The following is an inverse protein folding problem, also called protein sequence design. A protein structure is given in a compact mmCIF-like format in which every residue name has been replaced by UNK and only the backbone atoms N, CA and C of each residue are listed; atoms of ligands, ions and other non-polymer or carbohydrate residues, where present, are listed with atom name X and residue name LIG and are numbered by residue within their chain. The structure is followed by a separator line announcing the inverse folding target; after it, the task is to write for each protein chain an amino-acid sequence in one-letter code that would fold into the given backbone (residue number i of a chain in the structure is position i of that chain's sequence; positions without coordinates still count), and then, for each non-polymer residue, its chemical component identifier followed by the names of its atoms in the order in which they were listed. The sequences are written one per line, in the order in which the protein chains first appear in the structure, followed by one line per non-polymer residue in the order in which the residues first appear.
data_IF_902390199960
#
_entry.id   IF_902390199960
#
_cell.length_a   1.000
_cell.length_b   1.000
_cell.length_c   1.000
_cell.angle_alpha   90.00
_cell.angle_beta   90.00
_cell.angle_gamma   90.00
#
_symmetry.space_group_name_H-M   'P 1'
#
loop_
_entity.id
_entity.type
_entity.pdbx_description
1 polymer ?
#
# COMPACT_ATOMS: atom_id res chain seq x y z
N UNK A 1 -12.63 -8.73 -17.48
CA UNK A 1 -12.09 -7.71 -17.35
C UNK A 1 -11.58 -7.53 -15.82
N UNK A 2 -10.57 -6.21 -15.52
CA UNK A 2 -10.02 -6.42 -14.09
C UNK A 2 -10.93 -5.01 -13.54
N UNK A 3 -11.19 -4.80 -11.88
CA UNK A 3 -11.57 -3.87 -11.90
C UNK A 3 -10.42 -3.45 -10.49
N UNK A 4 -9.87 -2.24 -10.73
CA UNK A 4 -9.07 -1.52 -9.28
C UNK A 4 -9.56 -0.72 -8.71
N UNK A 5 -9.82 -0.68 -7.61
CA UNK A 5 -10.58 0.06 -6.64
C UNK A 5 -9.68 1.08 -6.15
N UNK A 6 -9.48 1.99 -5.50
CA UNK A 6 -8.18 3.26 -5.52
C UNK A 6 -7.29 3.10 -6.27
N UNK A 7 -7.97 2.89 -7.59
CA UNK A 7 -7.06 3.03 -8.93
C UNK A 7 -6.19 4.16 -9.24
N UNK A 8 -7.06 5.71 -8.92
CA UNK A 8 -6.60 6.68 -9.41
C UNK A 8 -4.89 7.12 -8.33
N UNK A 9 -5.41 6.38 -6.92
CA UNK A 9 -4.28 6.11 -6.05
C UNK A 9 -2.55 5.63 -6.21
N UNK A 10 -1.98 5.79 -5.07
CA UNK A 10 -0.47 5.40 -5.35
C UNK A 10 -0.53 3.77 -5.89
N UNK A 11 -0.74 3.02 -5.14
CA UNK A 11 -0.54 1.53 -5.45
C UNK A 11 -1.25 1.19 -6.59
N UNK A 12 -2.97 1.81 -6.55
CA UNK A 12 -3.73 1.23 -7.35
C UNK A 12 -3.82 1.40 -8.99
N UNK A 13 -3.15 2.94 -8.96
CA UNK A 13 -2.43 3.43 -10.25
C UNK A 13 -1.03 2.68 -11.22
N UNK A 14 -0.26 2.00 -10.34
CA UNK A 14 0.83 1.40 -10.48
C UNK A 14 0.21 -0.05 -10.72
N UNK A 15 -0.40 -0.66 -10.16
CA UNK A 15 -1.12 -1.93 -10.57
C UNK A 15 -1.91 -2.05 -12.07
N UNK A 16 -2.33 -0.67 -12.29
CA UNK A 16 -2.80 -0.69 -13.88
C UNK A 16 -2.12 0.04 -14.70
N UNK A 17 -1.13 0.53 -14.18
CA UNK A 17 0.31 0.49 -14.98
C UNK A 17 0.75 -1.05 -15.47
N UNK A 18 0.88 -1.77 -14.25
CA UNK A 18 1.19 -3.25 -14.84
C UNK A 18 0.44 -3.99 -14.97
N UNK A 19 -0.94 -4.02 -15.38
CA UNK A 19 -1.81 -4.16 -16.24
C UNK A 19 -1.67 -4.51 -17.83
N UNK A 20 -1.31 -3.02 -17.80
CA UNK A 20 -1.16 -2.39 -19.15
C UNK A 20 -0.31 -2.70 -19.59
N UNK A 21 1.36 -2.83 -19.29
CA UNK A 21 2.53 -3.30 -19.67
C UNK A 21 2.70 -4.82 -19.75
N UNK A 22 1.29 -5.38 -19.15
CA UNK A 22 0.88 -7.10 -19.82
C UNK A 22 0.03 -6.90 -20.99
N UNK A 23 -0.46 -5.90 -21.51
CA UNK A 23 -1.42 -5.88 -22.37
C UNK A 23 -2.81 -5.77 -22.10
N UNK A 24 -3.38 -5.73 -20.79
CA UNK A 24 -4.49 -5.02 -20.40
C UNK A 24 -4.81 -3.89 -20.47
N UNK A 25 -5.98 -3.67 -21.42
CA UNK A 25 -7.06 -2.15 -20.88
C UNK A 25 -7.99 -2.43 -21.03
N UNK A 26 -8.55 -3.41 -20.23
CA UNK A 26 -10.12 -4.16 -19.90
C UNK A 26 -9.89 -4.04 -18.93
N UNK A 27 -9.27 -3.03 -17.88
CA UNK A 27 -9.81 -1.97 -16.87
C UNK A 27 -10.51 -1.28 -16.56
N UNK A 28 -11.23 -1.13 -15.30
CA UNK A 28 -12.34 -0.32 -14.68
C UNK A 28 -11.23 0.29 -13.59
N UNK A 29 -11.26 1.68 -14.02
CA UNK A 29 -10.57 2.37 -12.41
C UNK A 29 -11.95 2.86 -11.66
N UNK A 30 -11.99 2.28 -10.36
CA UNK A 30 -12.83 2.95 -9.56
C UNK A 30 -12.23 3.65 -8.38
N UNK A 31 -12.67 5.03 -8.04
CA UNK A 31 -11.77 6.00 -7.42
C UNK A 31 -12.83 7.16 -6.72
N UNK A 32 -12.65 7.61 -5.97
CA UNK A 32 -13.34 9.29 -5.79
C UNK A 32 -12.35 9.86 -6.36
N UNK A 33 -12.30 11.30 -6.86
CA UNK A 33 -11.20 11.98 -7.56
C UNK A 33 -11.73 13.46 -6.30
N UNK A 34 -12.25 13.51 -5.41
CA UNK A 34 -12.16 14.78 -4.92
C UNK A 34 -11.21 15.45 -4.54
N UNK A 35 -9.76 14.99 -4.46
CA UNK A 35 -8.55 15.34 -4.81
C UNK A 35 -8.55 15.26 -6.29
N UNK A 36 -8.78 16.31 -7.51
CA UNK A 36 -8.67 16.38 -8.52
C UNK A 36 -7.18 15.92 -9.01
N UNK A 37 -6.21 15.93 -8.58
CA UNK A 37 -4.81 16.17 -8.85
C UNK A 37 -4.26 14.56 -9.04
N UNK A 38 -5.30 13.26 -8.47
CA UNK A 38 -4.85 11.93 -8.94
C UNK A 38 -4.86 11.56 -10.14
N UNK A 39 -5.59 12.20 -10.84
CA UNK A 39 -6.16 12.14 -12.30
C UNK A 39 -4.29 11.73 -13.22
N UNK A 40 -3.43 13.05 -12.47
CA UNK A 40 -1.98 12.77 -12.87
C UNK A 40 -1.68 11.51 -13.04
N UNK A 41 -2.18 10.61 -12.48
CA UNK A 41 -1.98 9.05 -11.98
C UNK A 41 -1.97 8.18 -12.98
N UNK A 42 -3.32 8.70 -14.20
CA UNK A 42 -3.90 8.07 -15.32
C UNK A 42 -3.84 8.33 -16.36
N UNK A 43 -3.06 9.77 -16.55
CA UNK A 43 -2.66 10.39 -17.80
C UNK A 43 -2.01 9.08 -18.79
N UNK A 44 -1.35 8.24 -18.38
CA UNK A 44 -0.17 7.32 -18.59
C UNK A 44 -1.06 5.52 -18.25
N UNK A 45 -1.95 5.85 -18.42
CA UNK A 45 -2.58 4.68 -18.35
C UNK A 45 -3.70 4.32 -19.49
N UNK A 46 -4.03 2.79 -19.93
CA UNK A 46 -4.79 2.54 -20.53
C UNK A 46 -5.87 2.17 -20.16
N UNK A 47 -7.25 2.44 -19.66
CA UNK A 47 -7.99 2.00 -18.90
C UNK A 47 -9.97 1.83 -19.91
N UNK A 48 -10.48 0.92 -19.68
CA UNK A 48 -11.84 0.78 -20.08
C UNK A 48 -12.85 2.02 -19.84
N UNK A 49 -12.53 1.86 -18.68
CA UNK A 49 -13.72 3.22 -17.65
C UNK A 49 -13.55 3.49 -16.21
N UNK A 50 -13.71 4.42 -16.01
CA UNK A 50 -13.51 4.96 -14.47
C UNK A 50 -15.06 5.28 -13.85
N UNK A 51 -14.88 4.56 -12.85
CA UNK A 51 -16.36 4.32 -11.89
C UNK A 51 -15.92 5.12 -10.73
N UNK A 52 -17.27 6.38 -10.14
CA UNK A 52 -16.96 6.93 -9.19
C UNK A 52 -17.31 5.85 -7.61
N UNK A 53 -16.24 5.63 -6.11
CA UNK A 53 -16.50 5.22 -5.68
C UNK A 53 -17.71 4.07 -5.19
N UNK A 54 -18.86 5.48 -5.00
CA UNK A 54 -20.10 5.45 -4.01
C UNK A 54 -21.10 5.09 -5.61
N UNK A 55 -21.13 5.46 -6.93
CA UNK A 55 -21.57 4.68 -7.80
C UNK A 55 -21.17 2.92 -7.69
N UNK A 56 -20.09 3.10 -7.87
CA UNK A 56 -19.86 1.33 -7.66
C UNK A 56 -19.99 0.78 -6.90
N UNK A 57 -20.30 1.04 -5.82
CA UNK A 57 -20.30 0.43 -4.30
C UNK A 57 -22.02 0.24 -4.36
N UNK A 58 -23.05 1.12 -4.87
CA UNK A 58 -24.19 1.11 -4.98
C UNK A 58 -24.65 0.29 -6.29
N UNK A 59 -23.62 -0.04 -7.32
CA UNK A 59 -24.22 -0.97 -8.30
C UNK A 59 -24.16 -2.62 -8.15
N UNK A 60 -22.64 -2.91 -7.57
CA UNK A 60 -22.26 -3.66 -6.37
C UNK A 60 -23.42 -4.56 -5.66
N UNK A 61 -23.90 -3.69 -4.92
CA UNK A 61 -25.02 -3.59 -3.80
C UNK A 61 -26.64 -3.85 -4.05
N UNK A 62 -26.58 -3.30 -5.32
CA UNK A 62 -28.24 -3.25 -6.25
C UNK A 62 -28.00 -4.49 -7.05
N UNK A 63 -27.43 -5.67 -7.07
CA UNK A 63 -26.89 -6.53 -7.93
C UNK A 63 -27.53 -6.17 -9.88
N UNK A 64 -26.41 -5.15 -9.86
CA UNK A 64 -27.07 -4.75 -11.53
C UNK A 64 -25.65 -5.61 -12.22
N UNK A 65 -24.57 -5.32 -11.44
CA UNK A 65 -23.62 -6.42 -12.30
C UNK A 65 -22.85 -5.84 -13.04
N UNK A 66 -21.98 -6.35 -14.08
CA UNK A 66 -21.30 -5.70 -15.11
C UNK A 66 -21.55 -6.41 -16.60
N UNK A 67 -21.63 -5.78 -17.59
CA UNK A 67 -22.01 -6.16 -19.11
C UNK A 67 -20.98 -7.38 -19.63
N UNK A 68 -19.75 -7.85 -18.76
CA UNK A 68 -18.54 -8.63 -18.81
C UNK A 68 -18.10 -9.13 -17.62
N UNK A 69 -17.90 -10.09 -17.08
CA UNK A 69 -17.42 -11.18 -16.19
C UNK A 69 -15.96 -10.32 -15.60
N UNK A 70 -16.32 -10.28 -14.29
CA UNK A 70 -15.53 -9.44 -13.69
C UNK A 70 -14.47 -10.70 -13.29
N UNK A 71 -13.05 -10.87 -13.89
CA UNK A 71 -11.83 -11.77 -12.93
C UNK A 71 -11.31 -11.69 -12.29
N UNK A 72 -11.05 -10.51 -11.78
CA UNK A 72 -10.46 -10.13 -10.41
C UNK A 72 -10.92 -8.55 -10.41
N UNK A 73 -10.83 -8.15 -8.83
CA UNK A 73 -10.16 -7.05 -8.38
C UNK A 73 -9.71 -6.47 -7.27
N UNK A 74 -8.98 -5.76 -7.50
CA UNK A 74 -7.82 -5.44 -6.79
C UNK A 74 -8.32 -4.27 -5.95
N UNK A 75 -8.22 -4.77 -4.68
CA UNK A 75 -8.96 -3.55 -3.76
C UNK A 75 -8.37 -2.84 -3.14
N UNK A 76 -7.65 -1.72 -3.72
CA UNK A 76 -6.46 -0.96 -2.78
C UNK A 76 -7.53 0.41 -2.30
N UNK A 77 -8.41 0.37 -2.68
CA UNK A 77 -9.55 1.70 -2.10
C UNK A 77 -9.45 1.97 -0.82
N UNK A 78 -9.08 2.63 0.19
CA UNK A 78 -9.50 2.64 1.61
C UNK A 78 -9.08 4.47 1.83
N UNK A 79 -9.42 5.13 2.99
CA UNK A 79 -8.66 6.02 3.98
C UNK A 79 -7.53 5.49 4.33
N UNK A 80 -6.23 6.23 4.07
CA UNK A 80 -5.11 5.27 4.20
C UNK A 80 -4.19 6.17 5.63
N UNK A 81 -5.40 7.59 6.18
CA UNK A 81 -5.07 8.58 7.22
C UNK A 81 -4.82 7.75 8.18
N UNK A 82 -3.58 7.65 9.41
CA UNK A 82 -3.22 6.87 10.45
C UNK A 82 -4.20 7.99 11.72
N UNK A 83 -3.89 8.95 10.71
CA UNK A 83 -4.56 10.48 12.18
C UNK A 83 -5.88 10.66 12.11
N UNK A 84 -6.84 9.83 10.92
CA UNK A 84 -8.03 9.97 11.52
C UNK A 84 -8.70 8.98 12.33
N UNK A 85 -9.56 9.88 13.02
CA UNK A 85 -10.19 9.37 14.29
C UNK A 85 -11.78 9.52 14.19
N UNK A 86 -12.31 9.45 13.07
CA UNK A 86 -13.75 9.42 13.06
C UNK A 86 -13.86 7.88 12.53
N UNK A 87 -14.29 7.17 13.69
CA UNK A 87 -14.56 6.01 13.77
C UNK A 87 -15.89 5.36 12.47
N UNK A 88 -16.64 6.04 12.54
CA UNK A 88 -18.03 6.01 11.84
C UNK A 88 -17.63 5.91 10.16
N UNK A 89 -16.77 6.79 9.66
CA UNK A 89 -16.53 7.40 8.63
C UNK A 89 -14.97 6.16 8.41
N UNK A 90 -14.21 5.68 9.15
CA UNK A 90 -13.03 5.05 8.82
C UNK A 90 -14.07 3.41 8.79
N UNK A 91 -15.03 2.69 9.44
CA UNK A 91 -15.48 1.91 9.41
C UNK A 91 -16.05 1.71 7.96
N UNK A 92 -17.31 3.03 8.02
CA UNK A 92 -18.54 2.77 6.99
C UNK A 92 -17.15 2.65 5.55
N UNK A 93 -16.06 3.44 5.43
CA UNK A 93 -15.29 3.50 4.38
C UNK A 93 -14.40 2.31 4.03
N UNK A 94 -14.11 1.79 4.97
CA UNK A 94 -12.80 0.63 4.83
C UNK A 94 -13.27 -0.63 5.30
N UNK A 95 -13.88 -0.86 6.02
CA UNK A 95 -14.78 -2.37 6.91
C UNK A 95 -15.62 -2.77 5.74
N UNK A 96 -16.28 -1.60 6.06
CA UNK A 96 -18.08 -1.98 5.39
C UNK A 96 -17.75 -2.31 3.65
N UNK A 97 -17.02 -1.25 3.23
CA UNK A 97 -17.32 -1.60 2.04
C UNK A 97 -16.35 -2.64 1.33
N UNK A 98 -15.28 -2.95 1.90
CA UNK A 98 -14.70 -4.30 1.46
C UNK A 98 -15.57 -5.28 1.68
N UNK A 99 -16.23 -5.19 3.00
CA UNK A 99 -16.98 -6.52 3.32
C UNK A 99 -18.25 -6.81 1.62
N UNK A 100 -18.28 -5.56 1.48
CA UNK A 100 -19.54 -5.81 0.27
C UNK A 100 -19.29 -6.11 -1.12
N UNK A 101 -17.43 -6.17 -1.14
CA UNK A 101 -17.11 -5.94 -2.14
C UNK A 101 -16.70 -7.23 -2.32
N UNK A 102 -16.23 -8.16 -0.99
CA UNK A 102 -15.50 -9.36 -0.88
C UNK A 102 -17.19 -10.52 -1.09
N UNK A 103 -18.57 -10.03 -0.75
CA UNK A 103 -19.36 -10.59 -0.79
C UNK A 103 -19.40 -10.84 -2.52
N UNK A 104 -19.55 -9.67 -3.11
CA UNK A 104 -19.57 -9.65 -3.98
C UNK A 104 -18.65 -10.71 -5.02
N UNK A 105 -17.19 -10.55 -4.61
CA UNK A 105 -16.21 -11.62 -5.09
C UNK A 105 -16.90 -13.59 -5.07
N UNK A 106 -17.15 -13.46 -3.60
CA UNK A 106 -17.97 -14.85 -3.20
C UNK A 106 -19.00 -15.32 -3.83
N UNK A 107 -19.76 -14.17 -4.48
CA UNK A 107 -21.38 -14.89 -5.24
C UNK A 107 -20.44 -14.92 -7.02
N UNK A 108 -19.78 -14.33 -7.25
CA UNK A 108 -19.70 -14.25 -9.08
C UNK A 108 -18.67 -15.01 -9.62
N UNK A 109 -17.77 -15.37 -7.99
CA UNK A 109 -16.54 -16.60 -8.54
C UNK A 109 -15.33 -15.52 -9.08
N UNK A 110 -15.20 -14.41 -8.62
CA UNK A 110 -14.15 -13.02 -8.64
C UNK A 110 -13.03 -13.35 -7.53
N UNK A 111 -12.07 -13.34 -8.58
CA UNK A 111 -10.56 -13.34 -7.34
C UNK A 111 -10.97 -11.50 -6.68
N UNK A 112 -10.78 -11.80 -5.19
CA UNK A 112 -10.38 -10.88 -4.21
C UNK A 112 -8.82 -10.46 -3.64
N UNK A 113 -8.67 -9.97 -4.44
CA UNK A 113 -7.21 -9.31 -4.09
C UNK A 113 -7.18 -7.92 -3.28
N UNK A 114 -6.85 -7.68 -1.97
CA UNK A 114 -7.52 -6.27 -1.00
C UNK A 114 -5.83 -6.06 -0.37
N UNK A 115 -6.14 -4.83 -0.32
CA UNK A 115 -4.89 -3.95 0.75
C UNK A 115 -5.06 -4.20 2.03
N UNK A 116 -4.69 -4.92 2.36
CA UNK A 116 -4.16 -5.10 4.19
C UNK A 116 -3.16 -4.01 4.52
N UNK A 117 -2.60 -4.20 6.15
CA UNK A 117 -1.63 -2.78 6.21
C UNK A 117 -0.73 -4.09 7.50
N UNK A 118 0.39 -3.46 7.16
CA UNK A 118 1.34 -3.40 8.41
C UNK A 118 0.73 -2.84 9.60
N UNK A 119 0.27 -1.82 9.85
CA UNK A 119 -0.30 -1.23 10.80
C UNK A 119 -1.38 -2.13 11.91
N UNK A 120 -2.04 -3.15 11.39
CA UNK A 120 -2.57 -3.96 12.01
C UNK A 120 -1.63 -5.10 12.80
N UNK A 121 -0.02 -4.71 13.38
CA UNK A 121 1.05 -5.47 13.99
C UNK A 121 0.92 -4.18 15.43
N UNK A 122 0.34 -3.01 15.01
CA UNK A 122 0.71 -2.03 16.06
C UNK A 122 2.41 -1.89 16.49
N UNK A 123 2.11 -1.70 18.07
CA UNK A 123 3.43 -1.77 18.15
C UNK A 123 4.79 -2.59 18.64
N UNK A 124 4.22 -3.71 18.24
CA UNK A 124 4.73 -5.27 18.40
C UNK A 124 6.23 -5.39 17.51
N UNK A 125 6.87 -6.11 18.13
CA UNK A 125 8.11 -6.61 17.40
C UNK A 125 8.17 -7.28 16.76
N UNK A 126 7.08 -8.68 16.76
CA UNK A 126 7.05 -9.28 15.54
C UNK A 126 5.97 -9.03 14.56
N UNK A 127 6.65 -9.57 13.24
CA UNK A 127 5.56 -9.32 12.01
C UNK A 127 5.47 -9.97 11.37
N UNK A 128 4.63 -11.24 12.08
CA UNK A 128 3.83 -12.33 11.14
C UNK A 128 2.67 -12.40 11.57
N UNK A 129 1.86 -13.29 10.83
CA UNK A 129 0.58 -13.49 10.28
C UNK A 129 -0.38 -14.10 10.99
N UNK A 130 -0.11 -14.24 12.19
CA UNK A 130 -0.30 -14.64 13.01
C UNK A 130 -1.62 -14.17 14.43
N UNK A 131 -2.45 -14.17 14.41
CA UNK A 131 -3.35 -13.22 15.82
C UNK A 131 -2.78 -12.79 16.82
N UNK A 132 -1.70 -13.49 17.21
CA UNK A 132 -1.08 -13.71 18.59
C UNK A 132 -0.08 -12.03 18.53
N UNK A 133 0.14 -11.39 17.01
CA UNK A 133 1.09 -10.57 17.09
C UNK A 133 0.26 -9.15 16.47
N UNK A 134 -0.95 -9.09 16.62
CA UNK A 134 -2.00 -8.13 15.66
C UNK A 134 -2.75 -7.40 17.26
N UNK A 135 -1.92 -6.03 17.18
CA UNK A 135 -2.40 -5.39 17.90
C UNK A 135 -2.64 -3.42 17.67
N UNK A 136 -3.42 -3.48 16.67
CA UNK A 136 -3.42 -2.29 16.22
C UNK A 136 -3.67 -0.59 16.96
N UNK A 137 -2.70 0.54 16.90
CA UNK A 137 -2.89 1.28 17.49
C UNK A 137 -3.60 2.36 17.08
N UNK A 138 -4.65 2.62 16.11
CA UNK A 138 -5.25 3.72 15.99
C UNK A 138 -6.37 2.86 14.50
N UNK A 139 -7.72 3.47 14.41
CA UNK A 139 -8.59 2.95 13.92
C UNK A 139 -8.72 3.03 12.39
N UNK A 140 -7.66 3.27 11.86
CA UNK A 140 -7.18 2.95 10.44
C UNK A 140 -6.66 1.59 10.54
N UNK A 141 -5.72 1.20 11.34
CA UNK A 141 -5.04 -0.45 11.32
C UNK A 141 -6.41 -1.38 12.12
N UNK A 142 -6.97 -0.49 12.86
CA UNK A 142 -8.32 -1.88 13.40
C UNK A 142 -9.24 -2.01 12.35
N UNK A 143 -9.73 -0.86 11.73
CA UNK A 143 -10.29 -1.39 10.34
C UNK A 143 -9.91 -2.62 9.38
N UNK A 144 -8.31 -2.16 8.80
CA UNK A 144 -7.77 -3.47 8.19
C UNK A 144 -7.51 -4.87 8.87
N UNK A 145 -7.52 -4.79 10.56
CA UNK A 145 -7.46 -5.88 11.25
C UNK A 145 -9.06 -6.56 11.00
N UNK A 146 -9.86 -5.49 11.28
CA UNK A 146 -11.22 -6.22 11.61
C UNK A 146 -11.70 -6.79 10.33
N UNK A 147 -11.24 -6.24 9.09
CA UNK A 147 -11.34 -6.75 7.37
C UNK A 147 -10.39 -8.38 7.10
N UNK A 148 -9.40 -8.29 8.28
CA UNK A 148 -8.15 -9.63 7.89
C UNK A 148 -9.52 -10.66 8.85
N UNK A 149 -9.48 -10.36 9.90
CA UNK A 149 -10.34 -11.18 10.73
C UNK A 149 -11.56 -11.65 10.10
N UNK A 150 -12.32 -11.44 9.10
CA UNK A 150 -13.76 -11.34 8.40
C UNK A 150 -12.94 -12.67 7.87
N UNK A 151 -12.03 -12.02 6.95
CA UNK A 151 -11.53 -12.77 6.05
C UNK A 151 -11.16 -14.08 6.39
N UNK A 152 -10.36 -14.01 7.13
CA UNK A 152 -9.85 -15.60 7.98
C UNK A 152 -11.30 -16.72 8.39
N UNK A 153 -12.38 -16.09 8.33
CA UNK A 153 -13.38 -16.62 8.83
C UNK A 153 -14.19 -16.97 7.56
N UNK A 154 -14.37 -16.81 6.29
CA UNK A 154 -14.76 -16.60 5.05
C UNK A 154 -14.02 -17.39 4.38
N UNK A 155 -12.64 -17.63 4.11
CA UNK A 155 -11.76 -18.29 3.09
C UNK A 155 -12.09 -19.54 3.43
N UNK A 156 -11.59 -20.29 4.37
CA UNK A 156 -12.10 -21.81 4.51
C UNK A 156 -13.14 -22.37 3.56
N UNK A 157 -13.89 -21.36 3.31
CA UNK A 157 -15.19 -21.93 2.59
C UNK A 157 -15.30 -21.14 0.84
N UNK A 158 -14.33 -20.49 0.51
CA UNK A 158 -14.21 -19.46 -0.48
C UNK A 158 -13.98 -20.47 -1.69
N UNK A 159 -15.22 -20.05 -2.64
CA UNK A 159 -15.06 -20.67 -4.39
C UNK A 159 -14.20 -19.95 -4.69
N UNK A 160 -13.74 -18.73 -4.51
CA UNK A 160 -13.07 -17.48 -5.43
C UNK A 160 -11.52 -17.64 -4.78
N UNK A 161 -10.69 -17.16 -5.36
CA UNK A 161 -9.00 -16.80 -4.58
C UNK A 161 -9.72 -15.36 -3.73
N UNK A 162 -9.11 -15.38 -2.70
CA UNK A 162 -8.78 -14.25 -1.99
C UNK A 162 -7.54 -14.05 -1.25
N UNK A 163 -7.08 -13.05 -1.32
CA UNK A 163 -5.36 -12.95 -1.31
C UNK A 163 -5.27 -11.44 -0.25
N UNK A 164 -5.38 -11.32 0.85
CA UNK A 164 -4.90 -9.99 1.50
C UNK A 164 -3.19 -9.60 1.78
N UNK A 165 -2.94 -8.48 1.22
CA UNK A 165 -1.45 -7.99 1.79
C UNK A 165 -1.34 -6.56 2.59
N UNK A 166 -0.45 -7.22 2.93
CA UNK A 166 -0.23 -6.02 4.44
C UNK A 166 0.89 -5.38 3.95
N UNK A 167 0.71 -4.35 3.15
CA UNK A 167 1.90 -4.06 2.73
C UNK A 167 2.64 -2.94 4.03
N UNK A 168 4.25 -2.99 3.77
CA UNK A 168 4.90 -2.24 4.62
C UNK A 168 4.90 -0.81 4.34
N UNK A 169 6.43 -0.60 4.09
CA UNK A 169 6.50 0.83 4.16
C UNK A 169 6.58 1.29 2.65
N UNK A 170 5.72 1.36 1.77
CA UNK A 170 5.75 1.55 -0.17
C UNK A 170 6.53 2.52 0.05
N UNK A 171 7.25 2.93 -0.88
CA UNK A 171 7.79 4.42 -1.42
C UNK A 171 7.88 4.04 -3.43
N UNK A 172 7.68 5.17 -4.07
CA UNK A 172 7.61 5.05 -5.37
C UNK A 172 6.70 5.87 -6.17
N UNK A 173 7.34 5.93 -7.81
CA UNK A 173 6.25 6.58 -8.54
C UNK A 173 4.80 6.89 -8.03
N UNK A 174 3.64 7.74 -8.48
CA UNK A 174 2.84 8.46 -8.27
C UNK A 174 2.19 8.42 -6.70
N UNK A 175 2.69 8.57 -5.72
CA UNK A 175 2.38 9.09 -4.27
C UNK A 175 2.43 10.59 -3.99
N UNK A 176 2.61 11.76 -5.20
CA UNK A 176 2.63 12.75 -4.89
C UNK A 176 1.83 13.46 -4.20
N UNK A 177 -0.11 13.07 -4.52
CA UNK A 177 -1.06 13.43 -3.88
C UNK A 177 -1.32 13.14 -2.75
N UNK A 178 -0.87 11.90 -1.98
CA UNK A 178 -0.77 11.46 -0.45
C UNK A 178 0.04 12.84 0.39
N UNK A 179 0.27 13.96 0.02
CA UNK A 179 0.89 15.40 0.76
C UNK A 179 1.93 14.26 1.90
N UNK A 180 1.58 14.87 3.30
CA UNK A 180 2.29 14.64 4.70
C UNK A 180 2.19 12.82 4.73
N UNK A 181 1.04 11.98 4.21
CA UNK A 181 1.72 10.83 4.28
C UNK A 181 2.21 10.04 2.99
N UNK A 182 2.99 10.86 2.13
CA UNK A 182 4.31 10.23 1.06
C UNK A 182 5.05 9.74 1.91
N UNK A 183 6.13 9.12 1.26
CA UNK A 183 6.91 8.33 1.48
C UNK A 183 8.23 9.41 2.36
N UNK A 184 9.11 9.39 3.18
CA UNK A 184 10.00 9.36 3.63
C UNK A 184 11.21 10.12 2.81
N UNK A 185 11.11 9.20 1.31
CA UNK A 185 12.44 8.96 0.08
C UNK A 185 12.01 10.63 -0.40
N UNK A 186 10.30 10.62 -0.85
CA UNK A 186 9.57 11.49 -1.28
C UNK A 186 9.79 13.14 -0.98
N UNK A 187 9.79 13.17 0.69
CA UNK A 187 9.98 14.39 1.17
C UNK A 187 11.06 14.99 1.19
N UNK A 188 12.49 13.49 1.45
CA UNK A 188 13.84 14.32 1.69
C UNK A 188 14.23 14.68 -0.08
N UNK A 189 14.14 13.59 -1.08
CA UNK A 189 14.05 14.70 -2.54
C UNK A 189 13.08 15.99 -2.81
N UNK A 190 12.18 16.47 -1.86
CA UNK A 190 11.25 17.76 -1.84
C UNK A 190 12.35 18.84 -1.24
N UNK A 191 12.84 18.44 -0.19
CA UNK A 191 13.29 19.27 0.72
C UNK A 191 14.90 19.01 -0.02
N UNK A 192 15.50 18.41 -1.03
CA UNK A 192 17.05 18.77 -1.64
C UNK A 192 16.65 19.67 -2.84
N UNK A 193 15.45 19.49 -3.56
CA UNK A 193 15.09 20.74 -4.39
C UNK A 193 14.48 22.01 -4.19
N UNK A 194 14.57 21.97 -2.71
CA UNK A 194 13.69 23.48 -2.39
C UNK A 194 15.21 24.08 -1.64
N UNK A 195 16.19 23.56 -1.76
CA UNK A 195 17.32 23.78 -1.27
C UNK A 195 17.26 23.26 0.45
N UNK A 196 16.78 22.85 1.02
CA UNK A 196 16.74 22.38 2.37
C UNK A 196 17.23 21.27 2.35
N UNK A 197 18.46 21.19 3.63
CA UNK A 197 18.75 19.82 3.95
C UNK A 197 18.05 18.53 4.33
N UNK A 198 18.01 17.53 4.06
CA UNK A 198 16.86 16.14 4.37
C UNK A 198 17.06 16.36 5.70
N UNK A 199 16.11 16.53 6.76
CA UNK A 199 15.97 16.48 8.08
C UNK A 199 15.19 14.85 8.64
N UNK A 200 15.69 14.83 9.68
CA UNK A 200 15.97 13.54 10.34
C UNK A 200 15.26 13.43 11.38
N UNK A 201 14.35 12.51 12.22
CA UNK A 201 14.49 12.65 14.01
C UNK A 201 15.67 12.69 14.08
N UNK A 202 15.83 12.85 15.80
CA UNK A 202 16.88 12.79 16.44
C UNK A 202 16.26 11.56 16.99
N UNK A 203 17.10 10.39 17.94
CA UNK A 203 17.13 9.08 18.20
C UNK A 203 15.40 8.92 19.01
N UNK A 204 15.02 7.77 19.18
CA UNK A 204 13.90 7.40 20.32
C UNK A 204 13.48 5.81 20.62
N UNK A 205 13.12 5.47 21.41
CA UNK A 205 12.75 4.16 21.59
C UNK A 205 14.05 3.14 21.69
N UNK A 206 15.50 3.52 22.11
CA UNK A 206 17.04 3.15 21.96
C UNK A 206 17.50 3.39 20.90
N UNK A 207 16.61 4.07 19.86
CA UNK A 207 17.85 4.31 18.37
C UNK A 207 18.39 5.69 18.62
N UNK A 208 19.40 5.78 17.86
CA UNK A 208 20.56 6.74 17.79
C UNK A 208 19.67 7.77 16.68
N UNK A 209 20.10 8.67 16.38
CA UNK A 209 19.75 9.73 15.34
C UNK A 209 19.45 9.24 13.60
N UNK A 210 17.89 9.67 13.22
CA UNK A 210 17.79 8.68 11.95
C UNK A 210 17.87 6.90 12.08
N UNK A 211 18.18 6.57 13.22
CA UNK A 211 18.66 5.13 12.97
C UNK A 211 17.19 3.98 13.14
N UNK A 212 16.26 4.39 13.25
CA UNK A 212 15.12 3.76 13.38
C UNK A 212 14.05 3.30 12.49
N UNK A 213 14.13 2.25 11.96
CA UNK A 213 13.91 1.28 11.06
C UNK A 213 12.71 0.76 10.36
N UNK A 214 12.45 1.18 9.21
CA UNK A 214 11.17 0.42 8.45
C UNK A 214 12.00 -0.68 7.44
N UNK A 215 10.55 -1.80 6.91
CA UNK A 215 10.83 -2.63 6.17
C UNK A 215 10.10 -1.44 5.17
N UNK A 216 10.98 -1.12 4.17
CA UNK A 216 11.08 -0.15 3.10
C UNK A 216 10.68 -0.82 1.57
N UNK A 217 9.82 -1.09 0.89
CA UNK A 217 9.57 -1.86 0.12
C UNK A 217 8.92 -0.85 -1.37
N UNK A 218 9.61 -0.92 -2.42
CA UNK A 218 9.71 -0.22 -3.50
C UNK A 218 8.41 -0.72 -4.52
N UNK A 219 7.66 0.42 -4.74
CA UNK A 219 6.28 -0.32 -5.47
C UNK A 219 6.07 -0.94 -6.34
N UNK A 220 7.14 -0.71 -7.18
CA UNK A 220 7.29 -2.18 -8.32
C UNK A 220 6.90 -3.57 -7.65
N UNK A 221 8.18 -3.92 -6.76
CA UNK A 221 7.72 -5.11 -6.12
C UNK A 221 6.39 -5.38 -5.14
N UNK A 222 5.90 -4.23 -5.47
CA UNK A 222 4.37 -4.91 -4.55
C UNK A 222 3.25 -4.84 -5.65
N UNK A 223 3.44 -3.87 -7.13
CA UNK A 223 2.72 -4.50 -8.16
C UNK A 223 3.32 -5.94 -8.62
N UNK A 224 4.80 -6.26 -8.60
CA UNK A 224 5.21 -7.61 -9.47
C UNK A 224 4.24 -8.54 -8.08
N UNK A 225 4.26 -8.44 -6.56
CA UNK A 225 3.42 -9.90 -5.86
C UNK A 225 1.70 -9.50 -6.06
N UNK A 226 1.03 -8.42 -6.38
CA UNK A 226 -0.19 -8.46 -6.72
C UNK A 226 -0.47 -8.98 -8.00
N UNK A 227 0.44 -9.07 -8.98
CA UNK A 227 0.13 -9.39 -10.52
C UNK A 227 0.50 -10.79 -10.09
N UNK A 228 1.80 -11.59 -9.56
CA UNK A 228 1.59 -12.60 -9.13
C UNK A 228 0.64 -13.57 -8.37
N UNK A 229 -0.32 -13.05 -7.71
CA UNK A 229 -1.60 -13.56 -7.40
C UNK A 229 -2.37 -13.71 -8.29
N UNK A 230 -2.79 -12.72 -9.12
CA UNK A 230 -3.48 -12.43 -10.24
C UNK A 230 -3.08 -13.72 -11.24
N UNK A 231 -2.18 -14.26 -11.64
CA UNK A 231 -1.61 -15.54 -12.45
C UNK A 231 -1.73 -16.77 -12.06
N UNK A 232 -1.87 -16.74 -10.20
CA UNK A 232 -1.59 -17.60 -9.89
C UNK A 232 -3.11 -17.80 -8.94
N UNK A 233 -4.36 -17.99 -9.42
CA UNK A 233 -5.84 -18.09 -9.23
C UNK A 233 -6.11 -19.44 -7.68
N UNK A 234 -4.95 -20.50 -7.68
CA UNK A 234 -4.90 -21.38 -6.64
C UNK A 234 -4.58 -20.89 -5.33
N UNK A 235 -3.72 -19.41 -5.27
CA UNK A 235 -2.89 -19.04 -4.01
C UNK A 235 -4.07 -18.32 -3.68
N UNK A 236 -4.55 -18.31 -2.11
CA UNK A 236 -5.42 -17.86 -1.32
C UNK A 236 -4.56 -17.35 0.15
N UNK A 237 -4.85 -16.75 0.91
CA UNK A 237 -4.00 -16.25 2.28
C UNK A 237 -4.10 -14.50 2.47
N UNK A 238 -3.63 -14.15 3.76
CA UNK A 238 -3.25 -13.15 4.33
C UNK A 238 -1.75 -12.87 4.09
N UNK A 239 -0.85 -12.08 3.78
CA UNK A 239 0.58 -12.12 3.28
C UNK A 239 1.39 -10.92 3.77
N UNK A 240 2.16 -10.27 4.27
CA UNK A 240 3.01 -9.37 4.10
C UNK A 240 3.81 -9.50 3.01
N UNK A 241 3.26 -8.09 3.06
CA UNK A 241 3.98 -7.56 1.51
C UNK A 241 5.08 -6.26 2.11
N UNK A 242 7.03 -7.00 2.00
CA UNK A 242 6.93 -6.34 2.19
C UNK A 242 8.84 -6.80 1.85
N UNK A 243 10.09 -6.32 2.46
CA UNK A 243 11.32 -6.98 1.33
C UNK A 243 11.92 -8.33 2.56
N UNK A 244 11.13 -8.29 3.85
CA UNK A 244 12.12 -9.05 5.19
C UNK A 244 13.35 -8.16 5.86
N UNK A 245 13.47 -7.20 5.41
CA UNK A 245 14.66 -6.85 5.62
C UNK A 245 14.11 -5.26 6.23
N UNK A 246 14.62 -4.84 7.34
CA UNK A 246 14.75 -3.40 8.08
C UNK A 246 15.77 -2.85 7.01
N UNK A 247 15.56 -1.24 6.82
CA UNK A 247 16.89 -0.64 7.16
C UNK A 247 16.41 0.99 7.76
N UNK A 248 17.73 1.70 7.98
CA UNK A 248 16.95 3.27 8.59
C UNK A 248 16.96 4.33 7.80
N UNK A 249 16.23 5.24 8.59
CA UNK A 249 16.10 6.43 8.18
C UNK A 249 17.13 7.22 7.20
N UNK A 250 18.27 6.87 7.52
CA UNK A 250 19.83 7.53 7.51
C UNK A 250 20.08 6.78 6.52
N UNK A 251 19.44 5.35 6.41
CA UNK A 251 19.42 4.75 4.54
C UNK A 251 19.29 4.96 3.68
N UNK A 252 17.72 5.88 3.44
CA UNK A 252 17.08 6.76 2.72
C UNK A 252 17.57 7.90 2.28
N UNK A 253 18.07 8.36 3.12
CA UNK A 253 18.66 9.50 3.34
C UNK A 253 19.76 10.18 2.31
N UNK A 254 20.44 8.50 3.08
CA UNK A 254 21.66 8.52 1.80
C UNK A 254 21.84 8.28 0.63
N UNK A 255 20.86 7.93 0.31
CA UNK A 255 20.65 7.12 -0.81
C UNK A 255 20.02 8.28 -2.09
N UNK A 256 19.05 9.47 -1.16
CA UNK A 256 18.30 10.45 -1.60
C UNK A 256 19.44 11.23 -1.92
N UNK A 257 20.30 12.14 -1.23
CA UNK A 257 21.50 12.61 -0.83
C UNK A 257 22.64 12.43 -2.12
N UNK A 258 22.82 10.86 -2.22
CA UNK A 258 23.94 10.31 -3.10
C UNK A 258 23.27 10.46 -4.56
N UNK A 259 21.88 10.46 -4.91
CA UNK A 259 21.67 10.50 -6.45
C UNK A 259 21.36 12.49 -6.52
N UNK A 260 20.97 13.06 -5.56
CA UNK A 260 20.82 14.33 -6.02
C UNK A 260 22.33 15.01 -5.92
N UNK A 261 22.98 14.16 -5.42
CA UNK A 261 24.35 14.64 -5.38
C UNK A 261 25.01 15.66 -4.17
N UNK A 262 24.19 16.14 -4.02
CA UNK A 262 24.25 17.55 -2.61
C UNK A 262 23.66 17.33 -1.19
N UNK A 263 23.73 17.82 -0.06
CA UNK A 263 23.31 18.34 1.00
C UNK A 263 23.82 16.93 2.21
N UNK A 264 23.30 17.22 3.31
CA UNK A 264 23.91 16.72 4.60
C UNK A 264 22.82 16.56 5.45
N UNK A 265 22.51 15.59 5.92
CA UNK A 265 21.56 15.03 7.04
C UNK A 265 22.07 15.80 7.75
N UNK A 266 20.62 16.56 8.64
CA UNK A 266 20.10 17.63 9.41
C UNK A 266 19.21 16.39 10.51
N UNK A 267 19.39 16.44 11.78
CA UNK A 267 18.96 16.07 12.98
C UNK A 267 17.69 17.22 13.36
N UNK A 268 16.68 16.60 13.37
CA UNK A 268 15.50 17.58 14.37
C UNK A 268 14.80 16.89 15.37
N UNK A 269 14.38 17.58 16.63
CA UNK A 269 14.07 16.61 17.96
C UNK A 269 12.67 16.01 17.69
N UNK A 270 13.25 14.87 18.09
CA UNK A 270 11.25 13.95 17.97
C UNK A 270 10.45 14.43 18.60
N UNK A 271 8.85 14.89 17.57
CA UNK A 271 8.21 15.32 18.07
C UNK A 271 7.52 14.69 19.22
N UNK A 272 7.25 15.75 20.58
CA UNK A 272 6.35 14.65 21.71
C UNK A 272 5.17 14.26 21.22
N UNK A 273 4.17 14.34 20.40
CA UNK A 273 3.20 13.70 20.08
C UNK A 273 3.12 12.31 19.57
N UNK A 274 4.32 12.42 18.84
CA UNK A 274 4.54 11.21 18.36
C UNK A 274 4.80 10.20 19.10
N UNK A 275 5.73 10.54 20.57
CA UNK A 275 6.06 9.47 21.49
C UNK A 275 5.35 8.53 22.12
N UNK A 276 5.60 7.09 22.10
CA UNK A 276 4.51 5.98 22.05
C UNK A 276 3.63 5.54 21.40
N UNK A 277 3.32 6.17 20.54
CA UNK A 277 2.71 6.48 19.58
C UNK A 277 3.33 5.98 17.84
N UNK A 278 4.56 5.49 18.22
CA UNK A 278 5.74 5.52 16.85
C UNK A 278 5.86 4.34 16.90
N UNK A 279 5.72 3.47 15.35
CA UNK A 279 6.56 2.61 15.28
C UNK A 279 8.01 2.65 14.89
N UNK A 280 9.16 2.27 16.02
CA UNK A 280 10.13 2.37 15.81
C UNK A 280 11.41 1.33 15.01
N UNK A 281 10.79 0.78 15.04
CA UNK A 281 10.79 -1.17 13.96
C UNK A 281 10.13 -1.32 13.44
N UNK A 282 9.98 -2.18 12.20
CA UNK A 282 9.01 -2.58 11.13
C UNK A 282 10.04 -3.50 10.09
N UNK A 283 9.53 -4.90 10.27
CA UNK A 283 10.16 -5.85 9.75
C UNK A 283 9.54 -7.04 9.18
N UNK A 284 9.13 -7.59 7.63
CA UNK A 284 8.00 -8.33 7.73
C UNK A 284 8.60 -9.66 7.79
N UNK A 285 7.85 -10.33 8.31
CA UNK A 285 8.27 -11.96 7.99
C UNK A 285 7.56 -12.61 6.68
N UNK A 286 8.75 -12.86 5.77
CA UNK A 286 8.43 -13.40 4.35
C UNK A 286 8.03 -14.62 4.26
N UNK A 287 7.88 -15.52 5.34
CA UNK A 287 7.45 -16.96 5.16
C UNK A 287 6.49 -16.91 4.47
N UNK A 288 5.47 -16.90 4.92
CA UNK A 288 4.13 -17.46 4.48
C UNK A 288 3.83 -16.76 3.17
N UNK A 289 4.44 -15.39 2.74
CA UNK A 289 4.70 -15.58 0.65
C UNK A 289 5.54 -16.33 -0.05
N UNK A 290 6.91 -16.70 0.74
CA UNK A 290 7.86 -17.57 0.32
C UNK A 290 7.21 -18.74 -0.25
N UNK A 291 7.08 -19.16 1.18
CA UNK A 291 5.70 -20.61 1.25
C UNK A 291 4.62 -20.54 0.22
N UNK A 292 4.20 -20.12 0.02
CA UNK A 292 3.14 -19.94 -1.06
C UNK A 292 3.87 -19.93 -2.48
N UNK A 293 5.46 -19.51 -3.14
CA UNK A 293 5.85 -20.15 -4.03
C UNK A 293 6.27 -18.78 -4.72
N UNK A 294 6.34 -17.23 -3.87
CA UNK A 294 6.80 -16.47 -5.03
C UNK A 294 7.77 -16.15 -4.38
N UNK A 295 9.04 -16.10 -5.25
CA UNK A 295 10.53 -16.42 -5.00
C UNK A 295 11.32 -14.87 -5.62
N UNK A 296 10.25 -13.81 -6.29
CA UNK A 296 11.30 -12.56 -6.84
C UNK A 296 12.34 -12.09 -5.48
N UNK A 297 13.66 -11.53 -5.70
CA UNK A 297 13.72 -10.79 -4.71
C UNK A 297 12.64 -9.32 -4.74
N UNK A 298 13.47 -8.82 -3.88
CA UNK A 298 12.62 -7.31 -3.53
C UNK A 298 14.11 -6.31 -3.85
N UNK A 299 13.92 -5.54 -3.98
CA UNK A 299 15.11 -4.23 -4.03
C UNK A 299 14.95 -3.78 -3.25
N UNK A 300 16.43 -3.56 -3.06
CA UNK A 300 16.60 -2.93 -1.30
C UNK A 300 16.62 -1.14 -1.75
N UNK A 301 16.82 -0.51 -0.10
CA UNK A 301 16.76 1.52 -0.47
C UNK A 301 17.61 1.62 -1.39
N UNK A 302 18.48 0.94 -1.49
CA UNK A 302 19.97 1.93 -2.36
C UNK A 302 19.37 1.41 -4.01
N UNK A 303 18.78 0.11 -4.51
CA UNK A 303 18.26 -0.17 -5.40
C UNK A 303 17.10 0.68 -6.03
N UNK A 304 15.78 0.88 -5.01
CA UNK A 304 14.76 1.70 -5.46
C UNK A 304 14.56 2.84 -5.80
N UNK A 305 15.24 3.53 -4.36
CA UNK A 305 15.37 5.28 -4.32
C UNK A 305 16.05 5.50 -5.61
N UNK A 306 16.97 5.63 -6.02
CA UNK A 306 17.81 5.90 -7.60
C UNK A 306 16.53 6.00 -8.57
N UNK A 307 16.08 4.50 -8.44
CA UNK A 307 14.81 4.20 -9.66
C UNK A 307 13.63 5.55 -9.51
N UNK A 308 12.86 5.76 -8.29
CA UNK A 308 12.14 6.67 -7.72
C UNK A 308 12.31 7.81 -8.48
N UNK A 309 13.89 8.65 -7.73
CA UNK A 309 14.29 9.84 -7.96
C UNK A 309 14.77 9.95 -9.73
N UNK A 310 14.82 9.30 -10.29
CA UNK A 310 15.14 9.06 -11.94
C UNK A 310 13.37 9.51 -12.60
N UNK A 311 12.35 8.89 -12.11
CA UNK A 311 10.95 8.97 -12.31
C UNK A 311 10.67 10.75 -11.92
N UNK A 312 11.13 10.97 -10.48
CA UNK A 312 10.34 12.04 -9.79
C UNK A 312 10.91 13.13 -11.02
N UNK A 313 12.61 12.50 -11.38
CA UNK A 313 12.97 13.80 -12.08
C UNK A 313 12.48 13.89 -13.60
N UNK A 314 12.13 12.80 -14.40
CA UNK A 314 11.63 12.60 -15.87
C UNK A 314 10.02 13.32 -15.79
N UNK A 315 9.37 13.64 -14.46
CA UNK A 315 8.59 14.41 -14.54
C UNK A 315 8.19 15.95 -14.47
N UNK A 316 9.12 16.66 -14.59
CA UNK A 316 9.44 18.15 -14.33
C UNK A 316 9.44 18.74 -15.17
#
# INVERSE_FOLDING_TARGET
MIIVTGGAGFIGSNIVKGLNERGREDVIVVDDLKDGTKFLNLVDCEILDYLDKDDFINRVQGGAGFSEQVDAIFHEGACSATTEWDGHFMMNNNYEYSRSLLHYCLENGTACLYASSASVYGGGSVFSESRAHESPLNVYGYSKFLFDQYVRRVLPGAACQIAGFRYFNVYGPREQHKGSMASVAYHLSQQLRDGINPCLFEGCDGYGNGEQRRDFIYIDDVVDVNLWFLDNPGKSGIVNVGTGRCQSFNDVANAVIAWHGQGEIEYIPFPEHLRGRYQSFTEADMSTLRGLGYEKPFKSVEQGVPLYMDWLNSRQ
#
